data_IF_835197282260
#
_entry.id   IF_835197282260
#
_cell.length_a   1.000
_cell.length_b   1.000
_cell.length_c   1.000
_cell.angle_alpha   90.00
_cell.angle_beta   90.00
_cell.angle_gamma   90.00
#
_symmetry.space_group_name_H-M   'P 1'
#
loop_
_entity.id
_entity.type
_entity.pdbx_description
1 polymer ?
#
# COMPACT_ATOMS: atom_id res chain seq x y z
N UNK A 1 17.48 -14.90 7.54
CA UNK A 1 16.85 -13.96 6.69
C UNK A 1 15.89 -14.68 6.26
N UNK A 2 15.09 -15.57 6.45
CA UNK A 2 13.55 -16.13 5.50
C UNK A 2 13.23 -15.27 4.38
N UNK A 3 13.77 -14.93 2.81
CA UNK A 3 13.10 -14.22 1.72
C UNK A 3 12.10 -15.14 1.78
N UNK A 4 10.91 -14.00 1.53
CA UNK A 4 9.40 -15.51 1.14
C UNK A 4 9.91 -15.25 -0.52
N UNK A 5 9.98 -16.61 -0.45
CA UNK A 5 10.30 -16.90 -2.17
C UNK A 5 9.52 -16.37 -3.24
N UNK A 6 7.86 -16.17 -3.00
CA UNK A 6 6.67 -15.76 -3.54
C UNK A 6 5.92 -14.70 -2.55
N UNK A 7 6.40 -13.00 -2.72
CA UNK A 7 5.85 -12.26 -2.15
C UNK A 7 5.67 -11.11 -3.42
N UNK A 8 4.30 -10.18 -2.53
CA UNK A 8 3.86 -8.83 -3.58
C UNK A 8 5.12 -7.92 -2.42
N UNK A 9 5.66 -6.98 -3.42
CA UNK A 9 6.27 -5.81 -2.67
C UNK A 9 5.32 -4.67 -3.23
N UNK A 10 4.93 -3.55 -1.74
CA UNK A 10 3.95 -2.64 -1.41
C UNK A 10 4.68 -1.46 -1.27
N UNK A 11 4.95 -1.02 -2.17
CA UNK A 11 5.28 0.61 -2.14
C UNK A 11 4.71 1.60 -2.43
N UNK A 12 4.27 2.49 -0.90
CA UNK A 12 3.64 3.28 -0.69
C UNK A 12 4.24 4.36 -0.98
N UNK A 13 4.01 5.41 -1.81
CA UNK A 13 4.83 6.51 -1.80
C UNK A 13 4.00 8.40 -0.98
N UNK A 14 4.95 9.08 -0.64
CA UNK A 14 4.31 10.15 0.02
C UNK A 14 3.14 10.68 -1.22
N UNK A 15 2.17 11.31 -0.11
CA UNK A 15 1.35 11.93 -0.69
C UNK A 15 1.49 13.04 -0.97
N UNK A 16 0.99 14.19 -2.13
CA UNK A 16 1.41 15.52 -2.15
C UNK A 16 0.16 15.72 -3.02
N UNK A 17 -0.28 17.39 -1.82
CA UNK A 17 -1.35 17.93 -2.51
C UNK A 17 -1.09 19.16 -3.33
N UNK A 18 -1.16 19.10 -4.03
CA UNK A 18 -1.39 20.28 -5.23
C UNK A 18 -1.91 21.25 -5.09
N UNK A 19 -1.44 22.73 -4.53
CA UNK A 19 -2.32 23.81 -4.62
C UNK A 19 -2.20 24.78 -6.00
N UNK A 20 -2.51 24.06 -6.97
CA UNK A 20 -3.09 24.85 -8.07
C UNK A 20 -1.87 24.00 -9.48
N UNK A 21 -2.51 23.85 -10.34
CA UNK A 21 -1.82 23.35 -11.79
C UNK A 21 -0.17 24.08 -11.30
N UNK A 22 0.25 24.95 -11.13
CA UNK A 22 1.66 25.50 -10.94
C UNK A 22 2.09 25.48 -9.33
N UNK A 23 1.41 25.04 -8.14
CA UNK A 23 1.73 25.28 -6.74
C UNK A 23 2.65 24.50 -6.46
N UNK A 24 3.96 24.80 -5.19
CA UNK A 24 4.89 23.93 -4.86
C UNK A 24 3.74 22.70 -4.37
N UNK A 25 4.43 21.32 -4.98
CA UNK A 25 4.10 20.11 -4.29
C UNK A 25 4.20 19.98 -2.58
N UNK A 26 2.95 20.80 -1.39
CA UNK A 26 3.32 20.34 -0.35
C UNK A 26 2.47 18.84 0.04
N UNK A 27 3.17 18.28 1.39
CA UNK A 27 2.92 17.10 2.23
C UNK A 27 1.43 17.29 2.36
N UNK A 28 0.85 16.61 1.39
CA UNK A 28 -0.83 15.98 1.99
C UNK A 28 -0.69 15.88 3.13
N UNK A 29 -2.53 16.28 4.10
CA UNK A 29 -2.72 15.47 5.28
C UNK A 29 -2.45 14.13 5.54
N UNK A 30 -1.82 14.10 6.82
CA UNK A 30 -1.58 12.76 7.19
C UNK A 30 -2.36 11.67 6.76
N UNK A 31 -2.48 10.91 6.46
CA UNK A 31 -3.59 9.67 6.21
C UNK A 31 -3.06 8.22 6.49
N UNK A 32 -3.34 7.37 7.31
CA UNK A 32 -3.26 6.47 7.29
C UNK A 32 -3.60 4.72 6.48
N UNK A 33 -2.52 4.35 5.39
CA UNK A 33 -3.01 3.39 4.31
C UNK A 33 -2.94 2.45 4.90
N UNK A 34 -4.19 1.63 4.71
CA UNK A 34 -3.70 0.04 5.07
C UNK A 34 -3.78 -0.96 4.04
N UNK A 35 -3.42 -1.95 3.58
CA UNK A 35 -3.11 -2.72 2.56
C UNK A 35 -3.62 -4.60 2.92
N UNK A 36 -4.74 -4.85 2.69
CA UNK A 36 -5.61 -6.21 2.84
C UNK A 36 -5.07 -6.69 1.61
N UNK A 37 -4.82 -7.94 1.61
CA UNK A 37 -4.71 -9.34 0.65
C UNK A 37 -5.22 -10.51 0.61
N UNK A 38 -5.56 -11.12 -0.17
CA UNK A 38 -6.18 -12.44 -0.61
C UNK A 38 -5.22 -13.19 -1.47
N UNK A 39 -4.99 -13.87 -1.18
CA UNK A 39 -4.63 -14.76 -2.07
C UNK A 39 -6.21 -15.98 -2.68
N UNK A 40 -6.45 -16.12 -3.85
CA UNK A 40 -7.69 -16.26 -4.45
C UNK A 40 -7.31 -17.74 -4.87
N UNK A 41 -6.07 -18.35 -4.97
CA UNK A 41 -5.42 -19.74 -5.33
C UNK A 41 -5.83 -20.01 -4.25
N UNK A 42 -4.96 -20.13 -2.75
CA UNK A 42 -5.03 -20.56 -1.52
C UNK A 42 -6.18 -20.30 -0.39
N UNK A 43 -6.70 -18.82 -1.18
CA UNK A 43 -7.70 -18.50 0.14
C UNK A 43 -6.73 -18.08 1.73
N UNK A 44 -5.45 -17.78 1.59
CA UNK A 44 -4.74 -17.23 2.58
C UNK A 44 -4.91 -15.91 2.47
N UNK A 45 -5.41 -14.61 3.50
CA UNK A 45 -5.57 -13.49 3.86
C UNK A 45 -4.49 -13.09 5.02
N UNK A 46 -4.50 -11.44 4.91
CA UNK A 46 -3.92 -11.27 6.56
C UNK A 46 -4.19 -9.55 5.30
N UNK A 47 -3.36 -8.44 6.62
CA UNK A 47 -3.01 -7.37 6.26
C UNK A 47 -2.13 -6.91 6.69
N UNK A 48 -1.04 -5.85 6.08
CA UNK A 48 -0.31 -5.27 6.30
C UNK A 48 -0.33 -3.79 7.66
N UNK A 49 0.73 -3.36 7.87
CA UNK A 49 1.12 -2.60 9.44
C UNK A 49 0.17 -1.46 8.18
N UNK A 50 -0.21 -0.50 9.06
CA UNK A 50 -0.80 0.90 8.30
C UNK A 50 0.83 1.41 8.47
N UNK A 51 0.62 2.43 6.61
CA UNK A 51 1.72 3.25 6.79
C UNK A 51 1.34 4.55 6.37
N UNK A 52 1.94 5.63 7.16
CA UNK A 52 1.54 6.92 7.65
C UNK A 52 2.14 7.64 6.00
N UNK A 53 1.20 8.40 5.65
CA UNK A 53 1.84 9.08 4.41
C UNK A 53 1.26 10.64 4.42
N UNK A 54 2.23 11.69 3.99
CA UNK A 54 1.92 13.22 4.61
C UNK A 54 2.52 13.70 5.02
N UNK A 55 2.46 15.10 6.37
CA UNK A 55 3.30 15.99 6.84
C UNK A 55 4.19 15.30 7.53
N UNK A 56 3.74 14.34 8.47
CA UNK A 56 4.55 13.93 9.57
C UNK A 56 5.01 12.59 9.01
N UNK A 57 4.86 12.35 7.83
CA UNK A 57 5.47 10.80 7.28
C UNK A 57 6.75 10.80 6.69
N UNK A 58 7.72 10.14 7.18
CA UNK A 58 9.14 10.17 6.27
C UNK A 58 9.16 10.35 4.86
N UNK A 59 10.03 11.28 4.19
CA UNK A 59 10.02 11.36 2.63
C UNK A 59 10.16 10.33 1.68
N UNK A 60 10.58 9.32 2.41
CA UNK A 60 11.56 8.08 1.82
C UNK A 60 10.06 7.06 1.68
N UNK A 61 9.51 6.58 0.58
CA UNK A 61 8.41 5.66 0.26
C UNK A 61 8.49 4.20 1.44
N UNK A 62 7.16 3.91 2.23
CA UNK A 62 7.21 3.05 2.82
C UNK A 62 7.71 1.79 1.72
N UNK A 63 8.34 0.87 2.14
CA UNK A 63 8.18 -0.51 1.45
C UNK A 63 7.95 -1.74 2.49
N UNK A 64 6.82 -2.83 2.17
CA UNK A 64 5.97 -3.62 2.70
C UNK A 64 6.51 -4.93 1.57
N UNK A 65 6.68 -6.31 2.23
CA UNK A 65 6.48 -7.79 1.92
C UNK A 65 5.33 -8.06 2.25
N UNK A 66 4.50 -8.64 0.97
CA UNK A 66 3.55 -9.25 1.65
C UNK A 66 3.77 -10.54 1.57
N UNK A 67 3.28 -11.42 2.11
CA UNK A 67 3.68 -13.57 2.66
C UNK A 67 2.66 -13.85 1.65
N UNK A 68 1.70 -13.54 0.48
CA UNK A 68 0.93 -14.39 -0.07
C UNK A 68 1.22 -15.41 -0.30
N UNK A 69 2.59 -15.90 -0.58
CA UNK A 69 2.94 -17.47 -1.55
C UNK A 69 2.33 -16.99 -3.17
N UNK A 70 2.76 -18.08 -3.71
CA UNK A 70 2.66 -17.68 -4.63
C UNK A 70 0.99 -18.12 -5.20
N UNK A 71 0.53 -17.05 -6.52
CA UNK A 71 -1.14 -17.07 -7.58
C UNK A 71 -1.70 -15.87 -7.62
N UNK A 72 -2.67 -15.78 -7.60
CA UNK A 72 -3.13 -14.68 -7.85
C UNK A 72 -3.71 -13.89 -6.62
N UNK A 73 -3.52 -12.93 -6.11
CA UNK A 73 -3.81 -12.13 -5.37
C UNK A 73 -4.60 -10.83 -5.51
N UNK A 74 -5.31 -10.77 -4.50
CA UNK A 74 -6.29 -9.63 -4.72
C UNK A 74 -5.94 -8.59 -3.39
N UNK A 75 -5.28 -7.31 -3.61
CA UNK A 75 -5.07 -6.38 -2.81
C UNK A 75 -6.00 -5.25 -2.97
N UNK A 76 -6.45 -4.83 -1.72
CA UNK A 76 -7.57 -4.01 -1.52
C UNK A 76 -6.84 -2.88 -0.53
N UNK A 77 -6.41 -1.47 -0.81
CA UNK A 77 -6.20 -0.39 -0.18
C UNK A 77 -6.88 0.31 0.50
N UNK A 78 -7.12 0.51 1.33
CA UNK A 78 -7.92 1.74 2.20
C UNK A 78 -7.60 2.86 3.29
N UNK A 79 -7.94 3.56 3.68
CA UNK A 79 -7.37 4.88 4.58
C UNK A 79 -8.51 4.72 5.58
N UNK A 80 -7.44 5.56 6.23
CA UNK A 80 -8.61 6.04 7.74
C UNK A 80 -9.41 7.56 7.92
N UNK A 81 -9.11 7.78 6.34
CA UNK A 81 -9.73 8.81 5.79
C UNK A 81 -10.87 8.32 4.50
N UNK A 82 -11.89 9.02 4.83
CA UNK A 82 -12.81 8.97 3.55
C UNK A 82 -11.80 8.58 2.14
N UNK A 83 -12.49 7.40 1.63
CA UNK A 83 -12.12 8.10 0.33
C UNK A 83 -12.82 6.31 -0.59
N UNK A 84 -12.41 6.43 -2.04
CA UNK A 84 -12.86 5.50 -2.56
C UNK A 84 -12.35 4.15 -2.55
N UNK A 85 -12.02 3.00 -1.62
CA UNK A 85 -11.06 2.07 -1.69
C UNK A 85 -10.45 1.87 -3.13
N UNK A 86 -8.97 1.32 -3.21
CA UNK A 86 -8.60 0.41 -4.54
C UNK A 86 -8.22 -0.63 -4.44
N UNK A 87 -8.94 -1.10 -5.35
CA UNK A 87 -8.02 -2.93 -5.69
C UNK A 87 -7.44 -2.86 -6.96
N UNK A 88 -6.55 -4.21 -6.47
CA UNK A 88 -5.79 -4.60 -7.82
C UNK A 88 -5.46 -5.69 -7.73
N UNK A 89 -5.57 -6.55 -8.86
CA UNK A 89 -5.71 -7.84 -8.81
C UNK A 89 -3.46 -8.13 -9.50
N UNK A 90 -2.45 -9.08 -8.64
CA UNK A 90 -1.50 -8.90 -9.16
C UNK A 90 -1.59 -10.88 -8.59
N UNK A 91 -0.04 -11.30 -9.59
CA UNK A 91 0.43 -12.53 -9.48
C UNK A 91 1.51 -12.52 -8.57
N UNK A 92 1.63 -13.41 -7.35
CA UNK A 92 3.09 -13.54 -6.76
C UNK A 92 3.57 -14.80 -7.95
N UNK A 93 4.71 -14.54 -8.14
CA UNK A 93 5.63 -15.86 -8.66
C UNK A 93 6.81 -16.07 -7.81
#
# INVERSE_FOLDING_TARGET
MLGAKHAVVLRVPQGFSPIGEWGPQLPACDVTVVADWRNLDTGATGSVSPVRTGRAAPASPAITLLPTGPGRVQLTLRTDKPNIPASLDVFAS
#
